data_IF_897968116333
#
_entry.id   IF_897968116333
#
_cell.length_a   1.000
_cell.length_b   1.000
_cell.length_c   1.000
_cell.angle_alpha   90.00
_cell.angle_beta   90.00
_cell.angle_gamma   90.00
#
_symmetry.space_group_name_H-M   'P 1'
#
loop_
_entity.id
_entity.type
_entity.pdbx_description
1 polymer ?
#
# COMPACT_ATOMS: atom_id res chain seq x y z
N UNK A 1 4.00 24.64 -1.87
CA UNK A 1 3.92 23.35 -1.72
C UNK A 1 4.57 22.61 -2.49
N UNK A 2 5.15 21.64 -2.15
CA UNK A 2 5.49 20.48 -3.25
C UNK A 2 5.00 19.24 -3.39
N UNK A 3 3.98 19.03 -4.39
CA UNK A 3 3.29 18.20 -4.94
C UNK A 3 3.80 16.75 -4.91
N UNK A 4 3.67 15.86 -4.77
CA UNK A 4 4.22 14.79 -4.75
C UNK A 4 2.91 13.63 -5.46
N UNK A 5 2.76 13.90 -6.86
CA UNK A 5 1.23 13.35 -7.35
C UNK A 5 1.63 12.21 -7.18
N UNK A 6 2.48 11.66 -7.28
CA UNK A 6 2.33 9.88 -7.32
C UNK A 6 2.31 9.49 -6.62
N UNK A 7 3.01 9.75 -5.58
CA UNK A 7 2.58 9.08 -4.04
C UNK A 7 1.76 9.62 -3.86
N UNK A 8 0.72 10.71 -3.48
CA UNK A 8 -0.56 10.66 -2.87
C UNK A 8 -1.26 9.76 -3.89
N UNK A 9 -1.63 9.06 -5.74
CA UNK A 9 -2.57 8.45 -5.98
C UNK A 9 -2.20 7.10 -5.64
N UNK A 10 -0.80 6.85 -5.34
CA UNK A 10 -0.44 5.48 -4.82
C UNK A 10 -0.98 4.93 -3.75
N UNK A 11 -0.88 5.76 -2.43
CA UNK A 11 -1.59 5.88 -1.30
C UNK A 11 -2.95 5.87 -1.42
N UNK A 12 -3.59 6.31 -2.29
CA UNK A 12 -5.11 6.83 -2.50
C UNK A 12 -5.77 5.17 -3.10
N UNK A 13 -5.06 4.70 -4.39
CA UNK A 13 -5.38 3.42 -4.44
C UNK A 13 -4.90 2.28 -3.48
N UNK A 14 -4.18 2.11 -2.77
CA UNK A 14 -4.15 1.09 -1.41
C UNK A 14 -4.91 1.29 -0.56
N UNK A 15 -5.16 2.48 -0.11
CA UNK A 15 -6.49 2.21 0.81
C UNK A 15 -8.34 2.28 0.04
N UNK A 16 -8.05 2.24 -0.98
CA UNK A 16 -9.32 1.83 -1.79
C UNK A 16 -8.88 0.60 -1.55
N UNK A 17 -7.92 -0.29 -1.90
CA UNK A 17 -8.45 -1.72 -2.88
C UNK A 17 -7.65 -2.86 -1.86
N UNK A 18 -6.84 -2.26 -0.14
CA UNK A 18 -6.41 -2.76 0.67
C UNK A 18 -4.87 -4.08 0.43
N UNK A 19 -5.31 -4.69 -0.16
CA UNK A 19 -4.07 -5.40 -0.78
C UNK A 19 -3.96 -5.34 -2.30
N UNK A 20 -3.23 -4.72 -2.52
CA UNK A 20 -2.44 -4.32 -4.35
C UNK A 20 -0.74 -4.97 -4.69
N UNK A 21 -0.72 -5.14 -5.76
CA UNK A 21 0.23 -5.56 -6.33
C UNK A 21 1.21 -4.51 -7.05
N UNK A 22 2.10 -4.76 -6.91
CA UNK A 22 3.26 -3.50 -8.00
C UNK A 22 2.61 -3.60 -9.56
N UNK A 23 1.96 -5.23 -9.89
CA UNK A 23 1.17 -4.81 -11.50
C UNK A 23 0.45 -4.30 -11.63
N UNK A 24 -0.72 -4.72 -10.63
CA UNK A 24 -1.81 -3.51 -10.44
C UNK A 24 -1.47 -2.35 -10.48
N UNK A 25 -0.42 -1.83 -9.76
CA UNK A 25 -0.27 -0.41 -9.82
C UNK A 25 0.47 0.15 -11.41
N UNK A 26 1.11 -0.68 -12.00
CA UNK A 26 1.57 -0.52 -13.05
C UNK A 26 0.72 -0.35 -13.94
N UNK A 27 -0.06 -1.55 -14.16
CA UNK A 27 -1.62 -1.49 -15.25
C UNK A 27 -2.29 -0.18 -14.64
N UNK A 28 -2.67 -0.14 -13.83
CA UNK A 28 -3.82 0.80 -13.06
C UNK A 28 -3.44 2.21 -13.92
N UNK A 29 -2.16 2.89 -13.48
CA UNK A 29 -1.26 3.52 -13.74
C UNK A 29 -0.64 3.87 -14.81
N UNK A 30 -0.57 2.90 -15.77
CA UNK A 30 0.10 3.00 -17.09
C UNK A 30 1.34 3.06 -16.95
N UNK A 31 2.17 2.95 -16.06
CA UNK A 31 3.71 3.11 -15.64
C UNK A 31 4.05 1.65 -15.84
N UNK A 32 5.64 2.02 -15.61
CA UNK A 32 6.59 1.11 -16.05
C UNK A 32 6.68 0.14 -14.68
N UNK A 33 6.80 -1.06 -14.57
CA UNK A 33 7.30 -1.98 -13.44
C UNK A 33 8.02 -1.53 -12.23
N UNK A 34 9.33 -0.76 -12.78
CA UNK A 34 10.69 -0.29 -11.96
C UNK A 34 9.85 0.89 -11.50
N UNK A 35 9.26 1.63 -11.89
CA UNK A 35 8.72 2.86 -11.37
C UNK A 35 7.94 2.57 -10.03
N UNK A 36 6.98 1.71 -10.37
CA UNK A 36 6.32 1.77 -9.27
C UNK A 36 7.04 0.53 -8.15
N UNK A 37 7.68 -0.04 -8.19
CA UNK A 37 8.72 -1.07 -7.02
C UNK A 37 9.60 0.06 -6.61
N UNK A 38 10.16 1.06 -7.11
CA UNK A 38 10.97 2.26 -7.02
C UNK A 38 10.26 3.28 -5.95
N UNK A 39 9.17 3.14 -6.16
CA UNK A 39 8.06 4.31 -5.42
C UNK A 39 7.58 3.27 -4.42
N UNK A 40 7.12 2.41 -4.50
CA UNK A 40 6.88 1.26 -3.36
C UNK A 40 7.88 1.37 -2.34
N UNK A 41 8.80 1.68 -2.33
CA UNK A 41 9.89 1.33 -2.13
C UNK A 41 10.51 2.56 -1.49
N UNK A 42 10.37 3.50 -1.79
CA UNK A 42 10.41 4.90 -0.96
C UNK A 42 9.48 5.09 0.06
N UNK A 43 8.00 4.24 -0.16
CA UNK A 43 6.69 4.47 0.42
C UNK A 43 7.37 3.68 1.14
N UNK A 44 7.72 2.88 1.66
CA UNK A 44 7.89 1.44 2.47
C UNK A 44 8.62 2.48 3.69
N UNK A 45 10.38 2.92 2.85
CA UNK A 45 10.72 3.56 3.72
C UNK A 45 10.57 4.65 4.48
N UNK A 46 9.34 5.13 4.11
CA UNK A 46 9.06 6.29 4.37
C UNK A 46 7.80 5.62 6.00
N UNK A 47 7.58 4.65 5.81
CA UNK A 47 6.80 3.77 6.81
C UNK A 47 5.08 4.14 6.08
N UNK A 48 4.76 4.40 5.28
CA UNK A 48 3.30 4.40 4.29
C UNK A 48 3.06 3.52 3.93
N UNK A 49 3.82 2.53 3.41
CA UNK A 49 3.29 0.94 3.13
C UNK A 49 4.22 -0.30 3.94
N UNK A 50 3.58 -1.12 3.71
CA UNK A 50 3.91 -2.48 4.11
C UNK A 50 4.49 -3.60 3.11
N UNK A 51 5.20 -4.28 3.02
CA UNK A 51 4.74 -5.34 1.83
C UNK A 51 4.74 -6.94 2.78
N UNK A 52 3.53 -7.28 2.33
CA UNK A 52 3.28 -8.63 4.00
C UNK A 52 4.29 -9.83 2.85
N UNK A 53 4.07 -10.11 1.79
CA UNK A 53 4.47 -11.40 1.30
C UNK A 53 4.45 -11.15 -0.29
N UNK A 54 5.63 -12.18 -1.16
CA UNK A 54 5.66 -11.79 -2.41
C UNK A 54 4.77 -10.69 -2.99
N UNK A 55 5.06 -9.38 -3.15
CA UNK A 55 4.77 -8.58 -4.02
C UNK A 55 3.65 -8.19 -3.74
N UNK A 56 3.12 -8.36 -2.05
CA UNK A 56 1.80 -7.77 -1.59
C UNK A 56 1.53 -6.40 -0.97
N UNK A 57 1.21 -5.63 -1.43
CA UNK A 57 1.18 -4.28 -0.73
C UNK A 57 0.22 -3.43 -0.08
N UNK A 58 0.48 -3.40 1.29
CA UNK A 58 -0.57 -2.37 2.00
C UNK A 58 -0.41 -1.22 2.46
N UNK A 59 -1.22 0.14 3.04
CA UNK A 59 -1.36 1.01 3.49
C UNK A 59 -0.72 0.66 5.12
N UNK A 60 -0.35 1.11 5.44
CA UNK A 60 0.09 0.93 6.66
C UNK A 60 -1.14 1.43 8.08
N UNK A 61 -2.08 2.16 7.60
CA UNK A 61 -3.08 2.77 7.94
C UNK A 61 -4.16 1.72 8.03
N UNK A 62 -4.50 0.89 6.45
CA UNK A 62 -5.09 -0.11 6.16
C UNK A 62 -4.98 -1.32 7.00
N UNK A 63 -3.36 -1.42 7.41
CA UNK A 63 -2.90 -2.73 8.10
C UNK A 63 -3.23 -2.87 9.74
N UNK A 64 -3.00 -1.38 9.87
CA UNK A 64 -3.59 -1.24 11.53
C UNK A 64 -4.53 -1.55 11.74
N UNK A 65 -5.65 -0.95 11.04
CA UNK A 65 -7.39 -0.93 11.27
C UNK A 65 -7.38 -2.47 11.24
N UNK A 66 -7.00 -3.58 10.09
CA UNK A 66 -7.15 -4.66 10.28
C UNK A 66 -6.58 -5.84 11.38
N UNK A 67 -5.30 -5.34 11.72
CA UNK A 67 -4.69 -5.93 12.62
C UNK A 67 -6.00 -5.44 14.22
N UNK A 68 -6.26 -4.76 14.18
CA UNK A 68 -6.96 -4.35 15.55
C UNK A 68 -8.30 -4.77 15.82
N UNK A 69 -8.73 -4.91 14.49
CA UNK A 69 -10.25 -5.46 14.29
C UNK A 69 -10.07 -7.50 14.66
N UNK A 70 -8.96 -7.55 13.77
CA UNK A 70 -8.76 -9.47 14.05
C UNK A 70 -8.41 -9.38 15.17
N UNK A 71 -7.48 -8.47 15.47
CA UNK A 71 -7.72 -8.69 17.48
C UNK A 71 -8.70 -8.87 18.51
N UNK A 72 -10.06 -7.96 18.02
CA UNK A 72 -11.40 -7.63 18.64
C UNK A 72 -11.78 -9.45 18.64
N UNK A 73 -11.79 -9.35 16.87
CA UNK A 73 -12.72 -10.42 16.94
C UNK A 73 -11.81 -11.53 17.47
N UNK A 74 -10.91 -11.76 17.47
CA UNK A 74 -9.95 -13.38 18.16
C UNK A 74 -10.26 -13.31 20.06
N UNK A 75 -10.62 -12.08 20.14
CA UNK A 75 -11.31 -11.36 21.79
C UNK A 75 -12.55 -12.09 22.15
N UNK A 76 -13.02 -11.95 21.22
CA UNK A 76 -14.45 -12.05 21.34
C UNK A 76 -15.44 -13.27 20.83
N UNK A 77 -14.27 -14.40 20.29
CA UNK A 77 -14.36 -15.92 20.33
C UNK A 77 -14.42 -16.95 21.77
#
# INVERSE_FOLDING_TARGET
RVSYPLRDLFLRYLRAHALVTAEQLAHEFSLGIAIVEEQLQQLREQGLVMNLQQDIWVSDEVFRRLRLRSLQAAREA
#
